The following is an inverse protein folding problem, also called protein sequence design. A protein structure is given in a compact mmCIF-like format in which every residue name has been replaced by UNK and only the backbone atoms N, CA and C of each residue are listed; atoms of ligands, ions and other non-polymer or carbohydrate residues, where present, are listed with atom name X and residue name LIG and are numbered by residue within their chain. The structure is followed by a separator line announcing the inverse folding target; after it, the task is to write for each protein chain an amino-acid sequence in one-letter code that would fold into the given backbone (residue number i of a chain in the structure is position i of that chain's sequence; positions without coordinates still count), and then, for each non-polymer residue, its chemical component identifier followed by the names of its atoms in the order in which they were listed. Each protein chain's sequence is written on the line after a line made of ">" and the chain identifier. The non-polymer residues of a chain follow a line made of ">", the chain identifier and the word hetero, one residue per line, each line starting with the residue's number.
data_IF_349496629853
#
_entry.id   IF_349496629853
#
_cell.length_a   1.000
_cell.length_b   1.000
_cell.length_c   1.000
_cell.angle_alpha   90.00
_cell.angle_beta   90.00
_cell.angle_gamma   90.00
#
_symmetry.space_group_name_H-M   'P 1'
#
loop_
_entity.id
_entity.type
_entity.pdbx_description
1 polymer ?
#
# COMPACT_ATOMS: atom_id res chain seq x y z
N UNK A 1 -29.10 37.95 -24.77
CA UNK A 1 -28.53 38.52 -23.38
C UNK A 1 -27.89 37.49 -22.13
N UNK A 2 -27.50 36.53 -22.75
CA UNK A 2 -27.11 35.77 -20.80
C UNK A 2 -25.77 34.44 -21.66
N UNK A 3 -24.71 34.83 -21.53
CA UNK A 3 -23.45 33.72 -21.89
C UNK A 3 -22.46 33.93 -20.66
N UNK A 4 -21.93 35.26 -20.37
CA UNK A 4 -21.22 35.37 -19.83
C UNK A 4 -21.40 34.80 -18.25
N UNK A 5 -22.58 34.57 -17.59
CA UNK A 5 -23.05 34.74 -16.50
C UNK A 5 -22.75 32.58 -15.96
N UNK A 6 -23.01 32.09 -16.89
CA UNK A 6 -23.01 30.66 -16.96
C UNK A 6 -21.58 29.99 -17.29
N UNK A 7 -20.52 30.61 -17.73
CA UNK A 7 -19.65 30.47 -18.18
C UNK A 7 -18.43 30.70 -16.67
N UNK A 8 -19.58 32.01 -16.07
CA UNK A 8 -18.74 32.12 -14.19
C UNK A 8 -19.17 30.97 -13.37
N UNK A 9 -20.45 30.80 -13.88
CA UNK A 9 -20.89 29.63 -12.12
C UNK A 9 -20.21 28.78 -12.69
N UNK A 10 -20.04 28.06 -13.81
CA UNK A 10 -19.19 26.96 -14.58
C UNK A 10 -17.97 26.57 -13.77
N UNK A 11 -17.09 27.77 -14.01
CA UNK A 11 -15.74 28.04 -13.52
C UNK A 11 -15.84 27.98 -12.10
N UNK A 12 -16.42 28.85 -10.89
CA UNK A 12 -16.76 28.35 -9.86
C UNK A 12 -16.93 26.89 -9.26
N UNK A 13 -17.54 26.32 -9.94
CA UNK A 13 -17.83 24.88 -9.66
C UNK A 13 -16.67 23.91 -9.57
N UNK A 14 -16.11 23.78 -11.10
CA UNK A 14 -14.88 23.37 -11.30
C UNK A 14 -14.14 23.80 -10.44
N UNK A 15 -13.63 24.91 -9.80
CA UNK A 15 -12.60 25.50 -8.78
C UNK A 15 -12.97 24.89 -7.41
N UNK A 16 -13.75 24.69 -7.54
CA UNK A 16 -14.29 24.26 -6.00
C UNK A 16 -14.47 22.78 -6.06
N UNK A 17 -14.75 22.11 -7.04
CA UNK A 17 -14.24 20.40 -6.84
C UNK A 17 -13.22 20.26 -7.00
N UNK A 18 -11.98 21.23 -7.95
CA UNK A 18 -10.58 21.21 -7.67
C UNK A 18 -10.23 21.23 -6.45
N UNK A 19 -10.42 21.92 -5.51
CA UNK A 19 -10.28 22.21 -4.49
C UNK A 19 -10.71 21.43 -3.28
N UNK A 20 -11.53 20.93 -3.59
CA UNK A 20 -12.06 19.84 -2.77
C UNK A 20 -11.62 18.61 -3.00
N UNK A 21 -10.97 18.25 -4.33
CA UNK A 21 -10.37 16.64 -4.66
C UNK A 21 -8.70 17.19 -4.17
N UNK A 22 -8.47 18.11 -4.13
CA UNK A 22 -6.96 18.47 -3.29
C UNK A 22 -7.10 18.06 -2.15
N UNK A 23 -8.16 18.69 -1.03
CA UNK A 23 -8.13 18.91 0.04
C UNK A 23 -8.03 17.48 0.75
N UNK A 24 -8.80 16.30 -0.04
CA UNK A 24 -8.98 15.16 -0.04
C UNK A 24 -7.82 14.13 -0.24
N UNK A 25 -7.75 14.73 -1.04
CA UNK A 25 -6.14 13.54 -1.87
C UNK A 25 -4.68 14.42 -0.53
N UNK A 26 -4.78 15.11 0.29
CA UNK A 26 -4.39 15.32 0.88
C UNK A 26 -4.29 14.56 2.46
N UNK A 27 -5.59 15.24 2.82
CA UNK A 27 -5.92 13.91 3.81
C UNK A 27 -5.50 12.80 3.76
N UNK A 28 -6.19 11.83 2.50
CA UNK A 28 -5.94 10.33 2.31
C UNK A 28 -4.25 10.29 2.33
N UNK A 29 -3.42 11.11 1.77
CA UNK A 29 -1.89 10.87 1.39
C UNK A 29 -1.29 10.78 2.87
N UNK A 30 -1.64 11.46 4.14
CA UNK A 30 -1.73 12.25 5.40
C UNK A 30 -2.03 10.78 6.03
N UNK A 31 -3.26 10.26 5.80
CA UNK A 31 -3.57 9.05 6.85
C UNK A 31 -2.28 7.48 6.35
N UNK A 32 -2.92 7.69 4.96
CA UNK A 32 -2.16 6.51 4.34
C UNK A 32 -0.51 6.36 4.61
N UNK A 33 0.26 7.24 4.91
CA UNK A 33 1.52 7.71 5.12
C UNK A 33 2.03 7.72 7.22
N UNK A 34 0.62 7.51 7.68
CA UNK A 34 0.52 6.95 9.25
C UNK A 34 0.31 5.41 9.64
N UNK A 35 -0.31 5.03 8.48
CA UNK A 35 -0.78 3.72 8.37
C UNK A 35 0.29 2.60 8.08
N UNK A 36 1.53 3.09 7.52
CA UNK A 36 2.41 2.36 6.29
C UNK A 36 3.64 2.30 7.49
N UNK A 37 3.55 2.29 8.85
CA UNK A 37 5.02 2.93 9.90
C UNK A 37 4.22 1.63 11.52
N UNK A 38 4.05 1.01 11.02
CA UNK A 38 4.62 -0.14 12.52
C UNK A 38 5.35 -1.58 12.06
N UNK A 39 5.78 -1.76 11.52
CA UNK A 39 6.83 -2.82 11.61
C UNK A 39 6.71 -3.94 12.79
N UNK A 40 5.80 -4.36 12.73
CA UNK A 40 5.97 -5.16 14.22
C UNK A 40 7.28 -6.18 14.79
N UNK A 41 8.09 -5.60 15.16
CA UNK A 41 9.39 -6.50 15.31
C UNK A 41 8.98 -7.74 16.44
N UNK A 42 9.43 -9.14 16.51
CA UNK A 42 9.16 -10.24 17.27
C UNK A 42 9.78 -10.12 18.48
N UNK A 43 10.58 -8.89 19.13
CA UNK A 43 10.71 -8.57 20.37
C UNK A 43 9.43 -7.75 20.87
N UNK A 44 8.20 -6.63 19.95
CA UNK A 44 7.39 -5.94 20.63
C UNK A 44 6.19 -6.71 20.71
N UNK A 45 6.53 -7.96 19.73
CA UNK A 45 5.11 -8.99 20.31
C UNK A 45 5.58 -9.81 21.27
N UNK A 46 6.80 -10.43 21.47
CA UNK A 46 7.14 -10.97 22.61
C UNK A 46 7.07 -10.18 23.67
N UNK A 47 7.30 -8.51 23.81
CA UNK A 47 6.96 -7.89 24.81
C UNK A 47 5.45 -7.56 25.42
N UNK A 48 4.81 -7.99 24.15
CA UNK A 48 3.07 -7.62 24.30
C UNK A 48 2.38 -8.57 25.13
N UNK A 49 3.38 -10.14 24.36
CA UNK A 49 2.88 -11.19 24.95
C UNK A 49 3.15 -11.15 26.41
N UNK A 50 4.49 -10.98 27.15
CA UNK A 50 4.85 -10.49 28.31
C UNK A 50 4.27 -9.98 29.11
N UNK A 51 3.60 -8.67 28.59
CA UNK A 51 2.69 -8.00 29.36
C UNK A 51 1.02 -8.61 29.47
N UNK A 52 1.29 -9.59 28.99
CA UNK A 52 -0.17 -9.91 29.11
C UNK A 52 -0.38 -11.35 29.97
N UNK A 53 0.62 -11.62 29.79
CA UNK A 53 0.74 -12.97 30.35
C UNK A 53 1.57 -13.62 31.49
N UNK A 54 2.56 -12.52 31.63
CA UNK A 54 3.62 -12.65 32.85
C UNK A 54 4.73 -13.38 32.15
N UNK A 55 5.68 -13.44 31.22
CA UNK A 55 6.68 -14.44 31.07
C UNK A 55 7.53 -14.30 31.91
N UNK A 56 8.40 -16.03 32.47
CA UNK A 56 9.85 -15.98 32.74
C UNK A 56 10.93 -14.85 31.74
N UNK A 57 11.81 -15.27 31.84
CA UNK A 57 12.78 -14.56 31.74
C UNK A 57 13.44 -15.66 29.98
N UNK A 58 13.33 -16.92 30.59
CA UNK A 58 13.95 -18.23 30.02
C UNK A 58 12.11 -18.40 28.87
N UNK A 59 11.34 -17.88 29.11
CA UNK A 59 10.23 -18.47 28.34
C UNK A 59 10.16 -17.03 27.14
N UNK A 60 10.52 -16.02 27.73
CA UNK A 60 10.75 -14.49 26.40
C UNK A 60 11.75 -15.30 25.18
N UNK A 61 12.43 -15.73 25.93
CA UNK A 61 13.58 -15.79 24.46
C UNK A 61 12.95 -17.07 24.32
N UNK A 62 12.98 -18.36 24.64
CA UNK A 62 11.72 -19.20 23.84
C UNK A 62 10.74 -18.74 22.65
N UNK A 63 10.25 -17.81 23.19
CA UNK A 63 8.78 -16.77 22.50
C UNK A 63 9.54 -15.57 21.27
N UNK A 64 10.51 -15.50 21.65
CA UNK A 64 10.67 -14.39 20.76
C UNK A 64 11.76 -15.42 19.97
N UNK A 65 12.27 -16.81 19.71
CA UNK A 65 13.05 -17.37 18.95
C UNK A 65 11.54 -18.22 18.18
N UNK A 66 10.74 -18.26 18.50
CA UNK A 66 9.67 -19.33 18.08
C UNK A 66 9.18 -18.30 17.03
N UNK A 67 8.56 -16.89 17.30
CA UNK A 67 8.09 -15.81 16.90
C UNK A 67 8.82 -15.45 15.65
N UNK A 68 10.73 -15.84 15.88
CA UNK A 68 11.29 -15.55 14.74
C UNK A 68 11.30 -16.72 14.07
N UNK A 69 11.24 -17.94 13.90
CA UNK A 69 11.34 -18.72 12.89
C UNK A 69 10.01 -19.22 12.22
N UNK A 70 8.72 -18.58 12.61
CA UNK A 70 7.55 -17.93 12.03
C UNK A 70 7.74 -17.48 11.50
N UNK A 71 8.17 -16.27 11.49
CA UNK A 71 8.29 -15.21 10.80
C UNK A 71 9.07 -15.63 9.32
N UNK A 72 10.31 -16.36 9.35
CA UNK A 72 10.87 -17.31 7.99
C UNK A 72 10.46 -18.06 7.58
N UNK A 73 9.52 -18.89 8.18
CA UNK A 73 8.64 -19.45 7.51
C UNK A 73 7.54 -19.00 6.93
N UNK A 74 7.25 -17.92 7.18
CA UNK A 74 5.71 -16.89 6.70
C UNK A 74 6.63 -16.31 5.24
N UNK A 75 7.78 -16.21 5.26
CA UNK A 75 8.64 -15.51 3.93
C UNK A 75 9.10 -16.10 2.93
N UNK A 76 9.54 -17.52 3.56
CA UNK A 76 9.48 -18.96 2.99
C UNK A 76 8.19 -19.12 1.81
N UNK A 77 7.18 -18.92 2.31
CA UNK A 77 6.11 -19.00 1.65
C UNK A 77 5.46 -17.99 0.74
N UNK A 78 5.96 -16.72 1.44
CA UNK A 78 5.70 -15.67 0.16
C UNK A 78 6.28 -15.98 -0.63
N UNK A 79 7.78 -15.98 -0.94
CA UNK A 79 8.43 -16.06 -1.71
C UNK A 79 8.67 -16.87 -2.54
N UNK A 80 7.88 -18.35 -2.50
CA UNK A 80 7.45 -19.10 -3.34
C UNK A 80 5.75 -18.59 -3.72
N UNK A 81 5.54 -18.02 -3.51
CA UNK A 81 4.26 -17.33 -3.91
C UNK A 81 3.91 -16.30 -4.90
N UNK A 82 4.28 -15.67 -4.72
CA UNK A 82 5.02 -14.10 -5.37
C UNK A 82 4.74 -14.59 -6.69
N UNK A 83 4.90 -15.09 -7.44
CA UNK A 83 5.38 -15.53 -9.02
C UNK A 83 3.97 -15.36 -9.48
N UNK A 84 2.82 -16.30 -8.90
CA UNK A 84 1.38 -16.60 -8.75
C UNK A 84 0.60 -15.54 -8.81
N UNK A 85 0.69 -14.47 -7.87
CA UNK A 85 0.03 -13.42 -7.15
C UNK A 85 1.10 -12.13 -8.76
N UNK A 86 1.99 -12.35 -8.77
CA UNK A 86 2.04 -11.30 -9.93
C UNK A 86 2.17 -11.84 -11.60
N UNK A 87 1.80 -13.00 -11.84
CA UNK A 87 0.95 -13.20 -12.82
C UNK A 87 -0.44 -13.21 -12.98
N UNK A 88 -1.13 -13.65 -11.75
CA UNK A 88 -2.74 -12.85 -11.57
C UNK A 88 -2.52 -11.51 -11.63
N UNK A 89 -1.94 -10.63 -11.53
CA UNK A 89 -2.01 -9.27 -11.69
C UNK A 89 -1.79 -9.27 -12.48
N UNK A 90 -0.72 -9.30 -13.53
CA UNK A 90 -0.32 -8.77 -14.85
C UNK A 90 -1.70 -9.54 -16.25
N UNK A 91 -2.39 -10.48 -16.10
CA UNK A 91 -3.15 -11.39 -16.76
C UNK A 91 -4.68 -10.57 -16.24
N UNK A 92 -5.24 -9.97 -15.11
CA UNK A 92 -5.87 -8.56 -14.56
C UNK A 92 -5.53 -7.29 -15.34
N UNK A 93 -4.30 -7.13 -15.23
CA UNK A 93 -4.16 -5.74 -15.86
C UNK A 93 -4.15 -6.10 -17.13
N UNK A 94 -3.54 -6.76 -18.48
CA UNK A 94 -3.94 -6.98 -19.67
C UNK A 94 -5.62 -6.86 -19.81
N UNK A 95 -6.39 -8.05 -19.48
CA UNK A 95 -7.67 -8.12 -19.72
C UNK A 95 -8.14 -6.71 -19.37
N UNK A 96 -8.10 -5.50 -18.52
CA UNK A 96 -8.24 -4.06 -18.17
C UNK A 96 -7.88 -3.38 -19.27
N UNK A 97 -6.75 -3.30 -19.70
CA UNK A 97 -6.10 -2.54 -20.97
C UNK A 97 -6.73 -2.99 -22.10
N UNK A 98 -6.85 -4.52 -22.04
CA UNK A 98 -8.16 -4.73 -23.78
C UNK A 98 -9.02 -3.88 -23.85
N UNK A 99 -9.93 -3.35 -22.84
CA UNK A 99 -11.34 -2.53 -22.77
C UNK A 99 -11.31 -1.14 -22.86
N UNK A 100 -9.69 -0.69 -22.95
CA UNK A 100 -9.48 0.43 -22.85
C UNK A 100 -9.74 1.29 -24.46
N UNK A 101 -9.65 2.72 -24.19
CA UNK A 101 -9.10 2.97 -26.08
C UNK A 101 -7.69 3.75 -25.76
N UNK A 102 -7.14 4.14 -26.83
CA UNK A 102 -5.80 4.61 -26.58
C UNK A 102 -5.01 5.68 -25.62
N UNK A 103 -5.86 6.39 -25.49
CA UNK A 103 -6.16 7.46 -24.04
C UNK A 103 -6.13 7.20 -23.06
N UNK A 104 -6.67 6.76 -22.47
CA UNK A 104 -7.32 5.55 -21.45
C UNK A 104 -6.37 4.65 -21.35
N UNK A 105 -5.92 3.97 -22.30
CA UNK A 105 -4.68 2.74 -22.02
C UNK A 105 -3.62 3.74 -21.38
N UNK A 106 -2.90 4.61 -22.16
CA UNK A 106 -1.94 5.77 -22.12
C UNK A 106 -1.67 6.17 -20.21
N UNK A 107 -3.09 6.30 -19.79
CA UNK A 107 -3.23 6.80 -18.19
C UNK A 107 -3.34 5.32 -17.12
N UNK A 108 -4.07 4.77 -18.35
CA UNK A 108 -3.90 3.19 -17.08
C UNK A 108 -2.46 2.81 -17.02
N UNK A 109 -1.68 2.80 -17.95
CA UNK A 109 -0.01 2.49 -18.27
C UNK A 109 0.71 3.36 -17.12
N UNK A 110 0.49 4.76 -16.98
CA UNK A 110 1.09 5.76 -15.82
C UNK A 110 0.96 5.04 -14.45
N UNK A 111 -0.72 4.81 -14.45
CA UNK A 111 -0.79 4.20 -12.99
C UNK A 111 -0.29 2.84 -12.67
N UNK A 112 -0.30 1.97 -14.07
CA UNK A 112 0.60 0.64 -13.42
C UNK A 112 1.97 0.89 -13.36
N UNK A 113 2.73 1.66 -13.55
CA UNK A 113 3.77 1.74 -13.35
C UNK A 113 4.01 2.59 -11.86
N UNK A 114 3.18 3.78 -11.64
CA UNK A 114 3.51 4.35 -10.41
C UNK A 114 2.86 3.01 -8.81
N UNK A 115 2.21 2.22 -9.07
CA UNK A 115 1.82 1.25 -8.56
C UNK A 115 2.80 0.22 -8.11
N UNK A 116 3.51 -0.10 -9.10
CA UNK A 116 5.23 -1.01 -9.33
C UNK A 116 6.14 -0.12 -8.73
N UNK A 117 6.42 0.61 -8.77
CA UNK A 117 7.37 1.65 -8.04
C UNK A 117 7.29 1.54 -6.65
N UNK A 118 5.93 2.04 -6.25
CA UNK A 118 5.81 1.33 -4.90
C UNK A 118 5.73 0.25 -4.01
N UNK A 119 5.57 -0.60 -5.23
CA UNK A 119 5.72 -2.05 -4.46
C UNK A 119 7.39 -2.22 -4.40
N UNK A 120 8.33 -1.97 -5.20
CA UNK A 120 9.49 -2.26 -5.80
C UNK A 120 10.05 -1.36 -4.63
N UNK A 121 9.93 -0.22 -4.02
CA UNK A 121 10.56 0.26 -2.87
C UNK A 121 9.85 -0.29 -1.97
N UNK A 122 8.70 -0.40 -1.74
CA UNK A 122 8.10 -1.39 -0.62
C UNK A 122 8.88 -2.81 -0.15
N UNK A 123 9.03 -3.58 -1.40
CA UNK A 123 9.91 -5.20 -1.24
C UNK A 123 11.67 -4.33 -1.41
N UNK A 124 12.26 -3.21 -1.45
CA UNK A 124 13.81 -3.11 -1.02
C UNK A 124 14.07 -2.68 0.55
N UNK A 125 13.17 -1.96 0.64
CA UNK A 125 12.99 -1.83 2.31
C UNK A 125 12.88 -2.92 3.10
N UNK A 126 11.94 -3.83 2.54
CA UNK A 126 11.72 -5.09 3.55
C UNK A 126 13.21 -5.78 3.36
N UNK A 127 13.95 -6.04 1.77
CA UNK A 127 15.22 -6.38 1.79
C UNK A 127 16.21 -6.02 2.23
N UNK A 128 16.15 -4.07 3.04
CA UNK A 128 17.50 -3.92 3.81
C UNK A 128 16.78 -4.01 5.14
N UNK A 129 15.92 -4.37 5.57
CA UNK A 129 15.62 -4.85 6.60
C UNK A 129 16.42 -6.14 7.16
N UNK A 130 16.89 -6.75 6.32
CA UNK A 130 17.60 -8.17 6.18
C UNK A 130 18.74 -7.71 6.78
#
# INVERSE_FOLDING_TARGET
>A
MFSNSKRKAQLIVVTTFLLGAFTGGLATYIVQKQQSQKSTTVTSVAAEVDQRVGLQAEQRTQVESVLQETRQQYKTVKEQTRPQYDAIRQSGRSKIRSLLNAEQQARFDQYVQELDAKRAAARQAEAAAK
#
